data_IF_708840719520
#
_entry.id   IF_708840719520
#
_cell.length_a   1.000
_cell.length_b   1.000
_cell.length_c   1.000
_cell.angle_alpha   90.00
_cell.angle_beta   90.00
_cell.angle_gamma   90.00
#
_symmetry.space_group_name_H-M   'P 1'
#
loop_
_entity.id
_entity.type
_entity.pdbx_description
1 polymer ?
#
# COMPACT_ATOMS: atom_id res chain seq x y z
N UNK A 1 9.36 -10.99 21.39
CA UNK A 1 7.96 -11.42 20.74
C UNK A 1 8.04 -10.50 19.72
N UNK A 2 7.49 -10.40 18.18
CA UNK A 2 7.39 -9.66 16.71
C UNK A 2 5.77 -9.07 16.79
N UNK A 3 4.85 -9.56 17.60
CA UNK A 3 4.12 -8.62 17.82
C UNK A 3 4.02 -7.31 18.55
N UNK A 4 4.86 -6.88 18.93
CA UNK A 4 5.00 -5.39 19.62
C UNK A 4 5.52 -4.53 18.68
N UNK A 5 5.72 -5.56 17.28
CA UNK A 5 6.80 -4.07 16.12
C UNK A 5 4.86 -4.13 14.91
N UNK A 6 5.12 -3.25 14.59
CA UNK A 6 4.14 -2.82 13.29
C UNK A 6 4.95 -3.24 12.17
N UNK A 7 6.45 -2.68 11.94
CA UNK A 7 7.16 -3.23 10.42
C UNK A 7 8.21 -4.30 11.30
N UNK A 8 8.72 -5.15 10.33
CA UNK A 8 9.84 -6.03 10.56
C UNK A 8 10.64 -5.80 9.18
N UNK A 9 11.81 -5.37 9.65
CA UNK A 9 12.89 -5.08 8.44
C UNK A 9 13.79 -6.47 8.54
N UNK A 10 13.82 -7.11 7.52
CA UNK A 10 14.53 -7.73 7.56
C UNK A 10 15.97 -7.79 6.48
N UNK A 11 17.06 -8.06 6.57
CA UNK A 11 18.00 -8.07 6.11
C UNK A 11 19.11 -9.28 6.16
N UNK A 12 19.56 -10.25 4.80
CA UNK A 12 19.98 -11.28 5.24
C UNK A 12 19.90 -12.51 4.81
N UNK A 13 20.23 -13.51 4.96
CA UNK A 13 19.90 -14.70 4.79
C UNK A 13 18.06 -14.83 5.18
N UNK A 14 17.33 -15.49 4.11
CA UNK A 14 15.79 -15.77 4.54
C UNK A 14 15.68 -16.61 6.07
N UNK A 15 14.68 -16.43 6.69
CA UNK A 15 14.34 -17.51 7.82
C UNK A 15 14.26 -18.56 7.72
N UNK A 16 14.40 -19.69 8.42
CA UNK A 16 14.16 -21.05 8.10
C UNK A 16 13.97 -21.89 9.07
N UNK A 17 13.02 -22.47 9.15
CA UNK A 17 12.50 -23.98 10.17
C UNK A 17 12.01 -22.81 11.07
N UNK A 18 12.05 -22.99 12.57
CA UNK A 18 11.33 -22.44 13.48
C UNK A 18 11.03 -20.51 13.53
N UNK A 19 12.56 -20.50 13.14
CA UNK A 19 12.55 -19.14 12.65
C UNK A 19 11.28 -18.38 11.57
N UNK A 20 11.26 -19.01 10.86
CA UNK A 20 10.33 -18.78 9.44
C UNK A 20 8.36 -19.49 9.98
N UNK A 21 8.48 -20.47 10.85
CA UNK A 21 7.20 -20.42 11.61
C UNK A 21 7.11 -18.84 12.40
N UNK A 22 7.67 -18.99 13.48
CA UNK A 22 7.12 -17.76 14.10
C UNK A 22 7.05 -16.27 13.30
N UNK A 23 7.99 -15.84 12.35
CA UNK A 23 7.69 -14.78 11.52
C UNK A 23 6.27 -14.91 10.60
N UNK A 24 6.18 -16.29 9.87
CA UNK A 24 4.68 -16.18 9.03
C UNK A 24 3.27 -16.26 10.18
N UNK A 25 4.04 -16.80 11.26
CA UNK A 25 2.51 -16.57 12.30
C UNK A 25 2.54 -15.06 12.32
N UNK A 26 3.73 -14.04 12.83
CA UNK A 26 3.33 -12.73 12.96
C UNK A 26 2.62 -12.59 11.79
N UNK A 27 3.11 -12.59 10.91
CA UNK A 27 2.75 -11.98 9.36
C UNK A 27 0.73 -12.48 9.30
N UNK A 28 0.77 -13.75 9.20
CA UNK A 28 -0.59 -13.95 9.74
C UNK A 28 -1.75 -13.00 10.29
N UNK A 29 -0.49 -13.04 11.58
CA UNK A 29 -1.55 -12.31 13.05
C UNK A 29 -1.93 -10.80 12.08
N UNK A 30 -1.01 -9.71 11.14
CA UNK A 30 -1.06 -8.82 10.84
C UNK A 30 -0.11 -8.11 10.69
N UNK A 31 1.82 -8.82 10.73
CA UNK A 31 2.13 -8.07 10.71
C UNK A 31 2.72 -7.93 8.89
N UNK A 32 3.38 -6.97 9.53
CA UNK A 32 4.51 -6.31 8.40
C UNK A 32 5.91 -7.04 8.11
N UNK A 33 6.34 -7.53 6.92
CA UNK A 33 8.04 -7.91 6.87
C UNK A 33 8.46 -7.69 5.40
N UNK A 34 9.26 -6.60 5.94
CA UNK A 34 10.26 -5.94 4.76
C UNK A 34 11.36 -7.03 4.44
N UNK A 35 11.59 -7.43 3.44
CA UNK A 35 12.96 -8.26 2.97
C UNK A 35 13.88 -7.72 1.81
N UNK A 36 14.64 -7.25 2.16
CA UNK A 36 15.77 -7.14 1.43
C UNK A 36 16.84 -7.89 1.47
N UNK A 37 17.73 -8.17 -0.08
CA UNK A 37 18.70 -8.81 -0.72
C UNK A 37 19.43 -9.37 0.54
N UNK A 38 20.38 -10.42 0.21
CA UNK A 38 21.83 -10.72 0.80
C UNK A 38 23.00 -10.75 -0.57
N UNK A 39 24.05 -10.53 -0.25
CA UNK A 39 24.94 -11.23 -1.10
C UNK A 39 24.86 -12.58 -2.12
N UNK A 40 24.89 -12.77 -0.82
CA UNK A 40 24.79 -14.62 -1.25
C UNK A 40 23.53 -15.07 -2.06
N UNK A 41 24.01 -15.89 -2.64
CA UNK A 41 22.75 -16.95 -3.60
C UNK A 41 22.22 -17.67 -2.05
N UNK A 42 20.99 -17.54 -2.18
CA UNK A 42 19.89 -18.86 -1.45
C UNK A 42 18.97 -18.91 -1.88
N UNK A 43 18.98 -20.08 -1.73
CA UNK A 43 17.43 -20.93 -2.75
C UNK A 43 16.15 -20.74 -2.10
N UNK A 44 16.36 -20.27 -0.79
CA UNK A 44 15.34 -20.55 0.39
C UNK A 44 14.90 -19.49 0.02
N UNK A 45 12.77 -20.09 0.60
CA UNK A 45 12.29 -18.95 0.20
C UNK A 45 11.07 -18.81 1.47
N UNK A 46 10.59 -17.26 1.70
CA UNK A 46 10.01 -17.30 2.58
C UNK A 46 8.79 -16.73 2.07
N UNK A 47 6.87 -17.48 2.88
CA UNK A 47 6.16 -17.04 2.15
C UNK A 47 5.79 -17.77 0.55
N UNK A 48 6.78 -18.18 0.01
CA UNK A 48 6.64 -18.17 -1.33
C UNK A 48 7.33 -17.42 -2.38
N UNK A 49 7.96 -16.48 -1.40
CA UNK A 49 8.76 -15.75 -2.20
C UNK A 49 10.66 -15.78 -2.12
N UNK A 50 11.27 -15.49 -3.18
CA UNK A 50 12.37 -15.51 -2.63
C UNK A 50 13.49 -14.41 -3.46
N UNK A 51 14.78 -15.16 -3.80
CA UNK A 51 15.66 -14.11 -4.67
C UNK A 51 16.15 -15.41 -5.46
N UNK A 52 16.46 -15.11 -7.14
CA UNK A 52 17.30 -15.47 -7.80
C UNK A 52 18.50 -14.80 -7.67
N UNK A 53 19.77 -15.37 -8.37
CA UNK A 53 21.27 -15.43 -8.74
C UNK A 53 21.17 -13.65 -8.46
N UNK A 54 22.38 -13.65 -7.83
CA UNK A 54 22.30 -11.87 -7.94
C UNK A 54 23.08 -11.25 -9.72
N UNK A 55 22.28 -10.44 -9.69
CA UNK A 55 23.12 -9.00 -11.28
C UNK A 55 24.14 -8.41 -10.69
N UNK A 56 25.03 -8.12 -11.27
CA UNK A 56 26.12 -6.47 -11.55
C UNK A 56 25.51 -6.05 -12.64
N UNK A 57 25.44 -4.92 -12.66
CA UNK A 57 25.40 -3.85 -13.50
C UNK A 57 26.79 -3.91 -14.53
N UNK A 58 26.95 -3.66 -15.75
CA UNK A 58 28.14 -4.07 -16.57
C UNK A 58 27.82 -3.23 -17.96
N UNK A 59 28.34 -2.48 -18.18
CA UNK A 59 28.42 -2.61 -19.78
C UNK A 59 30.22 -2.05 -20.11
N UNK A 60 30.30 -2.06 -21.52
CA UNK A 60 31.28 -2.32 -22.14
C UNK A 60 32.07 -3.53 -21.35
N UNK A 61 31.79 -4.19 -20.95
CA UNK A 61 32.63 -5.54 -20.24
C UNK A 61 32.87 -5.47 -18.67
N UNK A 62 32.87 -3.76 -18.30
CA UNK A 62 33.22 -3.27 -17.10
C UNK A 62 31.90 -3.29 -16.20
N UNK A 63 32.41 -4.00 -14.83
CA UNK A 63 31.59 -3.95 -13.99
C UNK A 63 31.88 -2.65 -12.64
N UNK A 64 30.94 -2.55 -12.11
CA UNK A 64 30.80 -1.38 -11.40
C UNK A 64 31.36 -1.95 -9.74
N UNK A 65 31.88 -1.39 -8.85
CA UNK A 65 32.37 -1.63 -7.42
C UNK A 65 30.75 -1.04 -6.41
N UNK A 66 30.40 0.01 -7.13
CA UNK A 66 29.16 0.64 -6.53
C UNK A 66 28.56 1.47 -7.35
N UNK A 67 27.41 2.64 -6.96
CA UNK A 67 26.38 2.95 -7.29
C UNK A 67 26.93 4.55 -7.95
N UNK A 68 27.78 4.78 -7.21
CA UNK A 68 28.52 6.32 -7.31
C UNK A 68 29.68 6.35 -8.10
N UNK A 69 30.26 4.97 -8.55
CA UNK A 69 31.08 4.51 -10.09
C UNK A 69 30.23 4.55 -11.18
N UNK A 70 28.94 4.18 -10.98
CA UNK A 70 27.59 4.42 -12.02
C UNK A 70 27.48 6.10 -12.46
N UNK A 71 26.99 6.70 -11.55
CA UNK A 71 26.99 7.97 -11.79
C UNK A 71 28.56 9.16 -12.03
N UNK A 72 29.86 8.37 -11.69
CA UNK A 72 30.89 8.96 -12.13
C UNK A 72 31.37 8.75 -13.64
N UNK A 73 30.80 7.50 -14.10
CA UNK A 73 30.73 7.04 -15.23
C UNK A 73 30.08 7.75 -16.57
N UNK A 74 28.97 7.60 -15.93
CA UNK A 74 27.45 8.75 -16.84
C UNK A 74 27.59 9.57 -17.21
N UNK A 75 27.86 9.82 -18.42
CA UNK A 75 28.25 11.10 -19.73
C UNK A 75 26.74 12.21 -20.02
N UNK A 76 26.78 13.12 -19.75
CA UNK A 76 25.83 14.03 -19.92
C UNK A 76 24.76 13.53 -20.61
N UNK A 77 23.25 13.20 -20.33
CA UNK A 77 22.37 12.40 -20.87
C UNK A 77 22.33 10.96 -20.59
N UNK A 78 23.17 10.28 -20.45
CA UNK A 78 23.30 8.55 -19.93
C UNK A 78 22.68 8.41 -18.34
N UNK A 79 21.85 7.49 -18.17
CA UNK A 79 21.49 7.06 -17.07
C UNK A 79 22.00 5.48 -16.89
N UNK A 80 23.24 5.24 -16.19
CA UNK A 80 23.70 4.14 -16.27
C UNK A 80 23.10 3.49 -14.91
N UNK A 81 23.38 1.92 -14.99
CA UNK A 81 22.73 1.14 -13.89
C UNK A 81 21.60 0.45 -14.09
N UNK A 82 20.63 -0.40 -13.39
CA UNK A 82 19.57 -1.36 -13.63
C UNK A 82 18.70 0.01 -13.06
N UNK A 83 17.35 0.33 -14.22
CA UNK A 83 16.71 1.51 -14.24
C UNK A 83 15.39 0.49 -14.07
N UNK A 84 14.65 1.49 -13.19
CA UNK A 84 13.14 1.32 -12.52
C UNK A 84 12.82 2.21 -13.58
N UNK A 85 11.27 1.15 -14.30
CA UNK A 85 10.63 2.39 -14.80
C UNK A 85 8.80 2.28 -14.99
N UNK A 86 8.87 1.03 -14.21
CA UNK A 86 7.19 0.79 -14.34
C UNK A 86 7.13 0.84 -12.40
N UNK A 87 6.07 1.23 -12.06
CA UNK A 87 6.01 1.65 -10.30
C UNK A 87 4.13 2.02 -10.09
N UNK A 88 3.74 1.67 -9.43
CA UNK A 88 2.35 1.84 -9.13
C UNK A 88 2.27 2.97 -7.78
N UNK A 89 2.07 4.41 -8.26
CA UNK A 89 2.04 5.48 -7.69
C UNK A 89 0.59 6.03 -7.28
N UNK A 90 -0.67 5.35 -7.58
CA UNK A 90 -1.25 5.78 -7.07
C UNK A 90 -2.10 5.06 -5.60
N UNK A 91 -1.48 3.62 -4.95
CA UNK A 91 -1.58 3.58 -4.34
C UNK A 91 -0.24 2.77 -3.21
N UNK A 92 -0.17 2.09 -2.54
CA UNK A 92 0.84 1.57 -1.21
C UNK A 92 1.98 1.95 -1.57
N UNK A 93 3.16 1.71 -1.26
CA UNK A 93 4.60 2.53 -0.52
C UNK A 93 5.18 3.30 -1.58
N UNK A 94 4.88 3.41 -2.79
CA UNK A 94 5.60 4.11 -4.08
C UNK A 94 4.65 4.86 -4.25
N UNK A 95 3.11 6.03 -3.84
CA UNK A 95 2.14 6.57 -4.25
C UNK A 95 2.62 7.75 -4.06
N UNK A 96 2.23 8.73 -4.42
CA UNK A 96 2.63 9.85 -4.79
C UNK A 96 1.71 10.59 -3.96
N UNK A 97 2.41 11.76 -3.27
CA UNK A 97 1.41 12.74 -1.78
C UNK A 97 0.55 13.40 -2.22
N UNK A 98 -0.54 13.44 -1.13
CA UNK A 98 -1.85 14.42 -1.35
C UNK A 98 -1.20 15.84 -2.09
N UNK A 99 0.01 16.32 -2.77
CA UNK A 99 0.44 17.00 -2.96
C UNK A 99 0.38 17.03 -4.62
N UNK A 100 0.20 15.38 -4.99
CA UNK A 100 0.57 15.28 -6.23
C UNK A 100 2.03 14.95 -6.56
N UNK A 101 3.10 14.86 -5.66
CA UNK A 101 4.69 15.11 -5.96
C UNK A 101 4.65 13.54 -5.92
N UNK A 102 5.38 12.89 -6.90
CA UNK A 102 6.06 11.23 -6.74
C UNK A 102 7.72 11.60 -6.18
N UNK A 103 8.13 10.21 -6.20
CA UNK A 103 8.82 9.65 -5.56
C UNK A 103 9.81 9.62 -6.73
N UNK A 104 11.20 10.04 -6.67
CA UNK A 104 12.14 9.82 -7.64
C UNK A 104 12.74 8.51 -8.05
N UNK A 105 11.12 7.27 -7.49
CA UNK A 105 12.08 6.28 -7.97
C UNK A 105 13.03 5.61 -9.55
N UNK A 106 12.27 6.56 -10.54
CA UNK A 106 13.34 6.34 -11.52
C UNK A 106 14.74 6.66 -11.38
N UNK A 107 14.81 7.74 -10.61
CA UNK A 107 16.27 8.47 -10.57
C UNK A 107 17.31 7.67 -9.87
N UNK A 108 17.16 6.42 -9.33
CA UNK A 108 17.93 5.69 -8.62
C UNK A 108 18.51 5.13 -9.10
N UNK A 109 19.99 4.69 -8.80
CA UNK A 109 21.05 4.05 -9.09
C UNK A 109 20.66 2.78 -8.64
N UNK A 110 20.60 1.68 -9.44
CA UNK A 110 20.79 0.54 -9.05
C UNK A 110 21.84 -0.23 -9.78
N UNK A 111 22.98 -0.58 -8.93
CA UNK A 111 24.12 -1.23 -9.13
C UNK A 111 23.96 -2.88 -9.32
N UNK A 112 23.64 -3.24 -7.84
CA UNK A 112 23.23 -4.61 -8.08
C UNK A 112 21.62 -4.84 -7.93
N UNK A 113 21.21 -6.30 -8.18
CA UNK A 113 19.92 -6.87 -7.77
C UNK A 113 19.84 -7.99 -7.89
N UNK A 114 18.94 -8.55 -7.19
CA UNK A 114 18.25 -9.91 -7.32
C UNK A 114 16.80 -10.02 -7.77
N UNK A 115 16.51 -10.87 -8.76
CA UNK A 115 14.86 -11.33 -9.01
C UNK A 115 14.44 -11.28 -8.31
N UNK A 116 13.15 -10.66 -7.77
CA UNK A 116 12.45 -11.51 -6.78
C UNK A 116 11.81 -12.48 -7.80
N UNK A 117 11.04 -13.34 -6.93
CA UNK A 117 10.92 -15.17 -7.61
C UNK A 117 9.55 -15.66 -6.83
N UNK A 118 8.65 -16.21 -7.17
CA UNK A 118 7.58 -16.23 -6.65
C UNK A 118 6.13 -15.90 -7.00
N UNK A 119 4.89 -15.88 -6.51
CA UNK A 119 3.94 -15.48 -6.92
C UNK A 119 2.89 -14.28 -5.58
N UNK A 120 3.21 -13.12 -6.27
CA UNK A 120 2.94 -11.85 -5.80
C UNK A 120 2.81 -10.41 -6.60
N UNK A 121 2.02 -9.64 -5.65
CA UNK A 121 2.01 -8.24 -6.68
C UNK A 121 3.19 -7.73 -7.01
N UNK A 122 2.95 -7.06 -7.72
CA UNK A 122 4.09 -6.68 -8.61
C UNK A 122 4.41 -4.92 -8.01
N UNK A 123 4.53 -4.24 -7.54
CA UNK A 123 4.80 -2.95 -7.27
C UNK A 123 5.40 -1.90 -8.17
N UNK A 124 6.47 -2.50 -7.95
CA UNK A 124 6.90 -1.71 -9.17
C UNK A 124 8.74 -3.08 -10.04
N UNK A 125 8.91 -2.20 -11.42
CA UNK A 125 9.74 -3.35 -11.89
C UNK A 125 10.93 -2.05 -13.14
N UNK A 126 12.07 -3.01 -12.83
CA UNK A 126 13.05 -2.85 -13.52
C UNK A 126 12.77 -2.37 -15.36
N UNK A 127 13.16 -2.11 -16.10
CA UNK A 127 13.40 -2.04 -17.52
C UNK A 127 12.90 -3.27 -18.23
N UNK A 128 13.91 -4.28 -17.93
CA UNK A 128 14.12 -5.45 -18.76
C UNK A 128 12.73 -6.73 -17.80
N UNK A 129 11.71 -5.79 -16.94
CA UNK A 129 10.54 -6.30 -16.51
C UNK A 129 10.59 -6.96 -15.27
N UNK A 130 11.85 -7.48 -15.03
CA UNK A 130 12.30 -8.19 -13.66
C UNK A 130 11.14 -7.42 -12.22
N UNK A 131 10.83 -7.37 -11.03
CA UNK A 131 10.49 -7.26 -10.37
C UNK A 131 11.68 -6.59 -9.52
N UNK A 132 11.21 -5.33 -9.20
CA UNK A 132 12.10 -4.87 -7.70
C UNK A 132 11.43 -4.40 -6.73
N UNK A 133 10.37 -4.45 -6.43
CA UNK A 133 9.29 -3.90 -5.24
C UNK A 133 7.51 -5.29 -5.65
N UNK A 134 8.08 -6.12 -4.83
CA UNK A 134 6.87 -7.44 -4.62
C UNK A 134 6.23 -7.26 -3.52
N UNK A 135 4.80 -8.05 -3.21
CA UNK A 135 4.53 -7.66 -2.13
C UNK A 135 3.53 -9.00 -1.98
N UNK A 136 3.28 -9.53 -0.97
CA UNK A 136 2.38 -10.86 -0.92
C UNK A 136 1.26 -11.15 0.41
N UNK A 137 -0.09 -10.78 0.14
CA UNK A 137 -0.49 -10.88 1.38
C UNK A 137 -0.61 -12.46 1.92
N UNK A 138 -0.36 -12.42 3.29
CA UNK A 138 -0.56 -13.53 4.00
C UNK A 138 -1.54 -14.05 5.43
N UNK A 139 -2.57 -14.22 5.36
CA UNK A 139 -3.34 -14.00 6.02
C UNK A 139 -3.91 -13.13 6.67
N UNK A 140 -3.66 -12.21 7.50
CA UNK A 140 -4.30 -10.74 7.78
C UNK A 140 -2.57 -9.45 7.47
N UNK A 141 -1.46 -9.99 7.61
CA UNK A 141 -0.68 -9.08 7.13
C UNK A 141 -0.18 -9.55 6.00
N UNK A 142 1.62 -8.56 5.55
CA UNK A 142 1.86 -8.73 3.72
C UNK A 142 3.32 -9.49 4.52
N UNK A 143 4.23 -9.99 3.31
CA UNK A 143 5.67 -9.66 3.33
C UNK A 143 5.76 -8.88 2.05
N UNK A 144 6.89 -8.04 1.85
CA UNK A 144 7.03 -7.25 1.07
C UNK A 144 8.76 -8.08 0.60
N UNK A 145 8.86 -7.58 -0.95
CA UNK A 145 10.19 -7.93 -1.24
C UNK A 145 11.06 -6.99 -1.78
N UNK A 146 11.86 -6.46 -1.88
CA UNK A 146 12.98 -5.64 -3.09
C UNK A 146 14.47 -6.31 -3.00
N UNK A 147 14.10 -6.13 -4.84
CA UNK A 147 15.37 -6.54 -5.89
C UNK A 147 16.53 -6.06 -5.64
N UNK A 148 16.80 -4.59 -4.82
CA UNK A 148 17.70 -4.30 -4.26
C UNK A 148 17.89 -3.95 -2.68
N UNK A 149 19.22 -3.73 -2.60
CA UNK A 149 19.08 -3.01 -1.08
C UNK A 149 19.83 -1.97 -1.05
N UNK A 150 19.69 -0.81 0.37
CA UNK A 150 20.11 -0.05 0.79
C UNK A 150 21.67 -0.29 1.35
N UNK A 151 22.85 -0.28 0.06
CA UNK A 151 24.08 -0.33 0.45
C UNK A 151 24.95 0.21 -0.17
N UNK A 152 25.94 1.04 -0.33
CA UNK A 152 26.61 1.84 -1.90
C UNK A 152 26.63 0.81 -2.70
N UNK A 153 27.04 -0.49 -2.37
CA UNK A 153 27.36 -1.67 -3.19
C UNK A 153 26.45 -1.87 -4.09
N UNK A 154 24.73 -1.52 -3.96
CA UNK A 154 23.93 -2.17 -4.41
C UNK A 154 23.24 -0.84 -5.48
N UNK A 155 22.82 0.32 -4.65
CA UNK A 155 21.99 0.90 -4.72
C UNK A 155 21.92 2.26 -4.26
N UNK A 156 21.48 3.81 -4.90
CA UNK A 156 21.37 4.83 -4.37
C UNK A 156 20.24 4.94 -3.46
N UNK A 157 19.86 3.74 -2.81
CA UNK A 157 18.33 4.17 -1.72
C UNK A 157 19.43 4.32 -0.65
N UNK A 158 20.23 4.07 -0.14
CA UNK A 158 21.10 4.94 0.98
C UNK A 158 21.17 6.41 0.93
N UNK A 159 20.91 7.15 0.07
CA UNK A 159 20.22 8.40 -0.07
C UNK A 159 19.01 8.95 0.82
N UNK A 160 18.36 8.49 0.74
CA UNK A 160 17.11 7.88 1.73
C UNK A 160 15.91 8.73 1.00
N UNK A 161 16.26 9.45 -0.35
CA UNK A 161 15.07 10.17 -0.98
C UNK A 161 13.98 9.09 -1.46
N UNK A 162 14.09 7.94 -1.54
CA UNK A 162 12.73 6.89 -2.04
C UNK A 162 12.91 5.62 -0.75
N UNK A 163 13.89 5.32 -0.06
CA UNK A 163 13.79 4.61 1.31
C UNK A 163 13.12 5.15 2.35
N UNK A 164 12.85 6.14 2.53
CA UNK A 164 12.63 6.74 3.76
C UNK A 164 11.08 7.14 3.55
N UNK A 165 10.96 7.77 2.83
CA UNK A 165 9.39 7.91 2.69
C UNK A 165 8.38 6.28 2.52
N UNK A 166 9.31 5.79 1.54
CA UNK A 166 8.62 3.92 1.23
C UNK A 166 8.70 3.07 2.70
N UNK A 167 9.35 2.94 3.31
CA UNK A 167 9.25 2.76 4.82
C UNK A 167 8.59 3.48 6.01
N UNK A 168 8.53 4.64 5.92
CA UNK A 168 7.45 5.61 6.82
C UNK A 168 5.77 5.00 6.45
N UNK A 169 5.88 4.71 4.87
CA UNK A 169 4.30 4.28 4.49
C UNK A 169 3.88 2.90 4.90
N UNK A 170 5.14 1.71 4.51
CA UNK A 170 4.86 0.25 4.67
C UNK A 170 4.37 0.92 6.48
N UNK A 171 5.27 1.20 7.30
CA UNK A 171 5.35 1.03 8.75
C UNK A 171 3.64 1.87 9.13
N UNK A 172 3.16 2.97 8.60
CA UNK A 172 2.18 3.61 8.78
C UNK A 172 1.10 2.63 8.43
N UNK A 173 1.13 1.56 7.20
CA UNK A 173 0.11 0.33 6.68
C UNK A 173 0.73 -0.62 8.07
N UNK A 174 1.61 -1.37 8.12
CA UNK A 174 2.07 -2.06 9.32
C UNK A 174 0.93 -1.78 10.57
N UNK A 175 1.30 -0.82 10.95
CA UNK A 175 0.20 -0.49 12.34
C UNK A 175 -1.17 -0.38 12.17
N UNK A 176 -1.02 0.10 11.06
CA UNK A 176 -3.11 -0.29 10.46
C UNK A 176 -3.37 -1.64 10.75
N UNK A 177 -2.69 -2.43 9.89
CA UNK A 177 -2.66 -3.77 9.43
C UNK A 177 -2.84 -4.33 11.02
N UNK A 178 -1.87 -4.23 12.12
CA UNK A 178 -1.68 -4.57 13.40
C UNK A 178 -2.58 -4.22 14.32
N UNK A 179 -3.05 -2.89 14.46
CA UNK A 179 -4.20 -2.14 15.09
C UNK A 179 -5.35 -2.67 14.70
N UNK A 180 -5.61 -3.48 13.81
CA UNK A 180 -7.27 -4.24 13.15
C UNK A 180 -7.57 -3.05 12.28
N UNK A 181 -7.51 -2.18 12.51
CA UNK A 181 -7.93 -1.27 11.08
C UNK A 181 -7.71 -1.50 10.23
N UNK A 182 -8.71 -1.54 9.02
CA UNK A 182 -8.95 -1.76 8.11
C UNK A 182 -7.55 -1.25 7.01
N UNK A 183 -6.27 -1.91 6.91
CA UNK A 183 -5.36 -1.22 6.40
C UNK A 183 -5.36 -1.48 5.04
N UNK A 184 -4.85 -0.07 4.60
CA UNK A 184 -4.50 -0.23 3.11
C UNK A 184 -5.72 1.35 2.62
N UNK A 185 -5.91 2.20 3.55
CA UNK A 185 -6.16 3.53 3.56
C UNK A 185 -7.48 4.00 3.11
N UNK A 186 -8.33 2.44 2.72
CA UNK A 186 -9.50 2.15 2.24
C UNK A 186 -10.57 2.72 3.06
N UNK A 187 -11.17 3.53 3.26
CA UNK A 187 -12.31 4.15 3.98
C UNK A 187 -13.63 2.55 2.98
N UNK A 188 -14.13 2.15 4.52
CA UNK A 188 -15.09 1.25 4.41
C UNK A 188 -16.27 2.05 4.04
N UNK A 189 -17.03 1.77 3.01
CA UNK A 189 -18.07 2.30 2.78
C UNK A 189 -18.94 1.29 2.83
N UNK A 190 -20.77 2.01 3.31
CA UNK A 190 -21.99 0.97 3.58
C UNK A 190 -22.44 0.66 2.36
N UNK A 191 -22.66 -0.37 1.88
CA UNK A 191 -24.21 -0.89 0.27
C UNK A 191 -23.04 -0.91 -0.41
N UNK A 192 -21.32 -0.81 -0.38
CA UNK A 192 -20.40 -1.07 -1.26
C UNK A 192 -19.42 -2.45 -0.56
N UNK A 193 -18.96 -2.26 0.37
CA UNK A 193 -18.14 -2.89 1.47
C UNK A 193 -18.97 -4.33 2.14
N UNK A 194 -18.50 -5.04 1.93
CA UNK A 194 -19.69 -6.18 2.80
C UNK A 194 -18.88 -7.27 3.61
N UNK A 195 -19.20 -7.68 4.60
CA UNK A 195 -18.20 -8.72 5.84
C UNK A 195 -18.19 -10.25 4.77
N UNK A 196 -17.05 -10.71 5.06
CA UNK A 196 -16.90 -11.69 4.72
C UNK A 196 -17.66 -12.53 4.86
N UNK A 197 -17.99 -13.70 4.07
CA UNK A 197 -18.57 -14.89 4.76
C UNK A 197 -17.90 -15.80 6.24
N UNK A 198 -18.76 -15.61 7.24
CA UNK A 198 -18.57 -16.14 8.68
C UNK A 198 -18.09 -14.97 9.36
N UNK A 199 -17.71 -13.75 8.85
CA UNK A 199 -17.16 -12.74 9.26
C UNK A 199 -18.98 -12.11 10.37
N UNK A 200 -18.76 -11.81 11.61
CA UNK A 200 -19.71 -11.09 12.66
C UNK A 200 -19.42 -9.82 12.99
N UNK A 201 -19.78 -9.15 12.59
CA UNK A 201 -19.26 -7.51 13.07
C UNK A 201 -20.68 -6.85 13.60
N UNK A 202 -20.21 -6.31 14.81
CA UNK A 202 -21.35 -6.06 15.95
C UNK A 202 -20.97 -4.59 15.87
N UNK A 203 -22.20 -3.70 15.88
CA UNK A 203 -21.61 -2.05 16.15
C UNK A 203 -21.03 -1.91 17.56
N UNK A 204 -20.42 -0.62 17.82
CA UNK A 204 -19.43 -0.36 19.11
C UNK A 204 -20.31 0.28 19.74
N UNK A 205 -20.86 1.11 19.45
CA UNK A 205 -22.54 1.64 20.60
C UNK A 205 -23.20 1.09 20.74
N UNK A 206 -22.75 0.08 22.25
CA UNK A 206 -23.74 -0.08 22.93
C UNK A 206 -24.67 0.71 23.40
N UNK A 207 -25.99 1.21 23.41
CA UNK A 207 -26.83 1.84 23.54
C UNK A 207 -28.46 2.05 22.65
N UNK A 208 -27.76 1.91 21.73
CA UNK A 208 -29.40 1.89 20.56
C UNK A 208 -30.22 0.90 20.23
N UNK A 209 -31.38 0.68 20.90
CA UNK A 209 -32.17 -0.65 20.77
C UNK A 209 -32.18 -1.07 18.46
N UNK A 210 -31.74 -0.17 18.06
CA UNK A 210 -31.06 -0.39 16.29
C UNK A 210 -30.12 -1.42 16.57
N UNK A 211 -30.60 -2.46 15.37
CA UNK A 211 -29.53 -3.38 14.88
C UNK A 211 -29.18 -2.81 13.21
N UNK A 212 -28.15 -2.09 14.22
CA UNK A 212 -27.04 -1.94 13.20
C UNK A 212 -26.46 -2.78 12.14
N UNK A 213 -26.74 -2.70 11.08
CA UNK A 213 -26.08 -3.81 10.16
C UNK A 213 -25.05 -3.22 9.19
N UNK A 214 -23.72 -4.00 9.12
CA UNK A 214 -22.41 -3.63 9.14
C UNK A 214 -22.53 -3.02 7.30
N UNK A 215 -23.45 -3.79 6.50
CA UNK A 215 -23.24 -3.80 5.11
C UNK A 215 -24.12 -2.45 4.83
N UNK A 216 -25.05 -2.60 5.41
CA UNK A 216 -25.98 -1.38 5.09
C UNK A 216 -25.61 0.09 5.75
N UNK A 217 -25.17 0.47 6.87
CA UNK A 217 -25.06 1.24 7.63
C UNK A 217 -23.56 1.64 7.91
N UNK A 218 -23.83 3.01 8.09
CA UNK A 218 -22.48 3.38 8.73
C UNK A 218 -22.38 3.85 10.09
N UNK A 219 -21.04 3.67 10.33
CA UNK A 219 -21.02 3.16 11.86
C UNK A 219 -19.41 2.58 12.60
N UNK A 220 -19.35 2.77 13.32
CA UNK A 220 -17.91 2.23 14.32
C UNK A 220 -18.46 0.94 14.78
N UNK A 221 -17.82 -0.26 13.54
CA UNK A 221 -18.46 -1.71 14.14
C UNK A 221 -16.68 -2.69 14.74
N UNK A 222 -17.26 -4.15 15.46
CA UNK A 222 -16.04 -4.63 16.05
C UNK A 222 -16.43 -6.32 15.57
N UNK A 223 -15.12 -6.96 15.65
CA UNK A 223 -15.26 -8.03 15.28
C UNK A 223 -14.12 -8.51 16.68
N UNK A 224 -14.19 -9.24 17.47
CA UNK A 224 -13.00 -9.74 18.49
C UNK A 224 -12.44 -8.14 18.75
N UNK A 225 -10.98 -8.14 18.74
CA UNK A 225 -10.51 -7.10 18.43
C UNK A 225 -10.35 -5.96 17.56
N UNK A 226 -10.66 -6.45 16.23
CA UNK A 226 -11.17 -5.33 15.41
C UNK A 226 -11.62 -4.33 15.36
N UNK A 227 -11.94 -3.36 15.02
CA UNK A 227 -12.48 -2.13 15.00
C UNK A 227 -12.47 -1.25 13.39
N UNK A 228 -13.50 -1.30 13.01
CA UNK A 228 -13.50 -0.62 11.87
C UNK A 228 -14.29 0.51 11.87
N UNK A 229 -14.03 1.61 10.89
CA UNK A 229 -15.44 2.58 10.97
C UNK A 229 -16.05 2.31 9.35
N UNK A 230 -17.20 2.41 9.22
CA UNK A 230 -17.69 2.06 7.91
C UNK A 230 -18.66 3.40 7.36
N UNK A 231 -17.77 4.09 6.33
CA UNK A 231 -18.33 5.42 6.06
C UNK A 231 -19.69 5.34 5.36
N UNK A 232 -20.31 6.80 5.10
CA UNK A 232 -21.35 6.59 3.57
C UNK A 232 -20.48 6.88 2.67
N UNK A 233 -21.10 6.35 1.30
CA UNK A 233 -20.38 6.30 -0.20
C UNK A 233 -20.62 7.86 -0.36
N UNK A 234 -19.49 8.56 -0.65
CA UNK A 234 -19.34 9.89 -1.53
C UNK A 234 -20.00 10.06 -1.94
N UNK A 235 -20.41 9.24 -3.15
CA UNK A 235 -21.71 9.88 -3.94
C UNK A 235 -22.88 9.61 -3.19
N UNK A 236 -23.23 9.86 -1.94
CA UNK A 236 -24.34 9.75 -1.08
C UNK A 236 -24.57 11.31 -0.99
N UNK A 237 -23.27 12.26 -0.70
CA UNK A 237 -23.11 13.51 0.06
C UNK A 237 -23.56 14.67 -1.41
N UNK A 238 -23.68 13.67 -2.73
CA UNK A 238 -23.41 14.64 -3.62
C UNK A 238 -25.09 14.37 -4.12
N UNK A 239 -25.82 14.71 -3.33
CA UNK A 239 -27.24 15.58 -3.78
C UNK A 239 -27.48 16.37 -5.34
N UNK A 240 -27.36 15.60 -6.43
CA UNK A 240 -27.90 16.26 -7.79
C UNK A 240 -29.39 17.16 -7.53
N UNK A 241 -28.52 18.68 -7.65
CA UNK A 241 -30.54 19.38 -7.36
C UNK A 241 -30.95 19.03 -9.17
N UNK A 242 -32.16 18.31 -8.42
CA UNK A 242 -33.00 18.10 -9.44
C UNK A 242 -33.54 19.53 -10.46
N UNK A 243 -33.33 19.25 -11.51
CA UNK A 243 -33.89 20.68 -12.30
C UNK A 243 -35.38 20.99 -12.00
N UNK A 244 -36.13 22.01 -11.48
CA UNK A 244 -37.65 21.80 -11.63
C UNK A 244 -38.29 21.36 -12.52
N UNK A 245 -38.09 21.29 -13.16
CA UNK A 245 -38.89 20.64 -14.83
C UNK A 245 -38.72 18.84 -14.55
N UNK A 246 -37.79 18.26 -14.69
CA UNK A 246 -37.36 17.11 -13.68
C UNK A 246 -38.49 16.62 -13.17
N UNK A 247 -38.32 17.40 -11.75
CA UNK A 247 -39.50 16.85 -10.56
C UNK A 247 -40.96 16.39 -10.90
N UNK A 248 -41.20 18.16 -11.89
CA UNK A 248 -42.73 17.35 -13.02
C UNK A 248 -42.97 15.88 -13.13
N UNK A 249 -41.94 15.64 -13.96
CA UNK A 249 -41.96 14.34 -15.28
C UNK A 249 -41.18 13.48 -14.02
N UNK A 250 -40.98 12.85 -13.22
CA UNK A 250 -41.03 12.05 -12.29
C UNK A 250 -42.01 11.66 -11.45
N UNK A 251 -43.13 12.64 -10.94
CA UNK A 251 -43.94 12.15 -9.98
C UNK A 251 -45.24 12.34 -10.97
N UNK A 252 -45.01 12.32 -12.54
CA UNK A 252 -46.14 12.21 -13.73
C UNK A 252 -47.37 13.12 -13.32
N UNK A 253 -48.50 12.67 -13.37
CA UNK A 253 -50.22 13.28 -12.64
C UNK A 253 -50.16 13.94 -10.86
N UNK A 254 -49.45 13.06 -10.53
CA UNK A 254 -49.33 14.06 -9.18
C UNK A 254 -49.04 15.35 -8.88
N UNK A 255 -49.90 16.08 -8.36
CA UNK A 255 -49.38 17.41 -8.39
C UNK A 255 -48.28 17.88 -7.09
N UNK A 256 -47.53 18.30 -7.87
CA UNK A 256 -45.85 18.34 -7.09
C UNK A 256 -45.55 19.90 -6.54
N UNK A 257 -45.64 20.52 -4.85
CA UNK A 257 -45.20 21.56 -4.63
C UNK A 257 -44.21 21.67 -4.46
N UNK A 258 -42.91 22.53 -5.47
CA UNK A 258 -41.65 22.47 -4.89
C UNK A 258 -41.76 23.60 -3.71
N UNK A 259 -41.18 23.56 -2.03
CA UNK A 259 -41.11 24.30 -0.89
C UNK A 259 -39.65 24.56 -1.22
N UNK A 260 -39.14 26.35 -1.66
CA UNK A 260 -37.85 26.75 -1.40
C UNK A 260 -37.90 27.46 0.21
N UNK A 261 -36.82 26.43 0.62
CA UNK A 261 -36.37 27.04 2.11
C UNK A 261 -35.90 28.10 1.79
N UNK A 262 -35.96 29.79 2.01
CA UNK A 262 -35.57 30.68 2.04
C UNK A 262 -34.71 30.89 3.33
N UNK A 263 -33.92 30.29 3.61
CA UNK A 263 -33.03 30.31 4.79
C UNK A 263 -31.55 30.24 4.73
N UNK A 264 -30.87 30.24 3.75
CA UNK A 264 -29.79 30.23 3.08
C UNK A 264 -29.03 31.92 2.71
N UNK A 265 -30.17 33.17 2.20
CA UNK A 265 -29.50 34.64 1.86
C UNK A 265 -30.04 35.54 3.01
N UNK A 266 -28.67 35.71 4.27
CA UNK A 266 -29.00 36.32 4.61
C UNK A 266 -27.73 36.13 5.94
N UNK A 267 -26.39 37.21 5.47
CA UNK A 267 -25.24 37.03 6.38
C UNK A 267 -24.06 37.66 5.39
N UNK A 268 -24.16 38.91 4.98
CA UNK A 268 -23.37 39.56 4.19
C UNK A 268 -23.58 40.57 4.43
N UNK A 269 -23.24 41.60 5.35
CA UNK A 269 -23.06 42.81 5.85
C UNK A 269 -22.69 43.57 6.73
N UNK A 270 -21.52 44.28 6.69
CA UNK A 270 -20.79 45.36 6.99
C UNK A 270 -19.68 44.68 7.93
#
# INVERSE_FOLDING_TARGET
>A
DWTDYAMVLWQGKLPEAAEAEKLTDYVKAGGLVVCFPEEKNDDVRFNGLGWGALKKFETDGKEFGNWQELVAAEKEQEQLGFRITSYTDNEGPLQKTEEGLYLPVGDLRVNQRKAIMGDGAIQASFEDGVPWLMSKAVGKGQVVFCGTQPSDKWSSLTEGLVLVPMLQRMLSEGEAMMSGRFAQGRILSCGVDQASEGERWVPEEAGSNEVKDFNSQAGIYRMGQRVVAVNRPSGEDITPRLEDGKVGELFGEVPVALVQDKSSEGGGGD
#
